data_IF_383909248556
#
_entry.id   IF_383909248556
#
_cell.length_a   1.000
_cell.length_b   1.000
_cell.length_c   1.000
_cell.angle_alpha   90.00
_cell.angle_beta   90.00
_cell.angle_gamma   90.00
#
_symmetry.space_group_name_H-M   'P 1'
#
loop_
_entity.id
_entity.type
_entity.pdbx_description
1 polymer ?
#
# COMPACT_ATOMS: atom_id res chain seq x y z
N UNK A 1 4.76 -19.31 -20.07
CA UNK A 1 5.35 -18.69 -21.71
C UNK A 1 5.80 -20.19 -22.22
N UNK A 2 5.05 -20.58 -23.60
CA UNK A 2 5.72 -21.92 -24.13
C UNK A 2 5.30 -21.87 -25.55
N UNK A 3 6.85 -21.10 -26.30
CA UNK A 3 7.07 -20.80 -27.47
C UNK A 3 6.54 -22.06 -28.63
N UNK A 4 7.15 -23.30 -28.34
CA UNK A 4 7.20 -24.17 -28.88
C UNK A 4 5.91 -25.06 -28.95
N UNK A 5 4.74 -24.59 -28.19
CA UNK A 5 3.82 -25.34 -28.22
C UNK A 5 3.23 -25.60 -29.15
N UNK A 6 3.04 -26.95 -29.92
CA UNK A 6 2.55 -27.57 -30.95
C UNK A 6 0.64 -27.50 -30.83
N UNK A 7 0.38 -26.43 -31.11
CA UNK A 7 -1.23 -25.58 -31.19
C UNK A 7 -1.97 -27.00 -32.38
N UNK A 8 -1.64 -27.53 -33.72
CA UNK A 8 -2.31 -28.20 -34.28
C UNK A 8 -2.83 -29.29 -33.60
N UNK A 9 -1.58 -30.39 -32.61
CA UNK A 9 -2.15 -31.53 -31.99
C UNK A 9 -2.56 -30.99 -31.01
N UNK A 10 -2.46 -30.21 -30.00
CA UNK A 10 -3.69 -30.30 -29.09
C UNK A 10 -4.82 -29.47 -29.81
N UNK A 11 -5.35 -29.27 -30.92
CA UNK A 11 -6.80 -29.19 -31.72
C UNK A 11 -7.21 -30.40 -31.67
N UNK A 12 -6.39 -31.11 -32.26
CA UNK A 12 -6.79 -32.86 -32.36
C UNK A 12 -6.81 -33.68 -31.44
N UNK A 13 -5.86 -33.29 -30.30
CA UNK A 13 -6.44 -34.05 -29.34
C UNK A 13 -7.74 -33.51 -28.51
N UNK A 14 -7.91 -31.85 -28.78
CA UNK A 14 -9.50 -31.47 -28.19
C UNK A 14 -10.36 -32.38 -28.76
N UNK A 15 -10.48 -32.37 -30.19
CA UNK A 15 -11.57 -32.97 -30.90
C UNK A 15 -12.15 -34.14 -30.58
N UNK A 16 -11.02 -34.94 -30.08
CA UNK A 16 -11.17 -36.72 -29.75
C UNK A 16 -11.28 -36.82 -28.44
N UNK A 17 -10.98 -35.69 -27.61
CA UNK A 17 -11.13 -35.96 -25.95
C UNK A 17 -12.09 -35.93 -25.14
N UNK A 18 -13.45 -35.78 -26.21
CA UNK A 18 -15.22 -36.05 -25.45
C UNK A 18 -15.35 -38.05 -25.99
N UNK A 19 -14.48 -38.49 -26.71
CA UNK A 19 -15.22 -39.87 -26.86
C UNK A 19 -14.84 -41.00 -26.03
N UNK A 20 -15.30 -41.78 -26.23
CA UNK A 20 -15.70 -42.38 -25.21
C UNK A 20 -14.34 -43.96 -24.95
N UNK A 21 -13.89 -44.11 -26.24
CA UNK A 21 -12.22 -44.88 -26.56
C UNK A 21 -11.28 -43.64 -26.20
N UNK A 22 -11.36 -42.78 -25.88
CA UNK A 22 -10.17 -41.37 -25.44
C UNK A 22 -9.76 -42.23 -24.41
N UNK A 23 -8.09 -42.03 -24.53
CA UNK A 23 -6.79 -42.45 -23.86
C UNK A 23 -6.18 -41.83 -24.02
N UNK A 24 -5.56 -41.33 -22.80
CA UNK A 24 -4.11 -40.17 -23.40
C UNK A 24 -3.48 -40.12 -21.46
N UNK A 25 -2.06 -40.55 -21.73
CA UNK A 25 -1.33 -40.66 -20.46
C UNK A 25 -0.31 -38.66 -20.40
N UNK A 26 -0.68 -38.78 -19.26
CA UNK A 26 0.47 -37.05 -19.51
C UNK A 26 1.46 -36.75 -19.85
N UNK A 27 2.48 -37.82 -20.16
CA UNK A 27 3.36 -38.25 -20.96
C UNK A 27 3.68 -37.93 -22.22
N UNK A 28 2.19 -38.80 -22.95
CA UNK A 28 1.84 -38.76 -24.52
C UNK A 28 1.67 -37.40 -24.77
N UNK A 29 0.82 -36.36 -23.71
CA UNK A 29 0.64 -35.12 -24.35
C UNK A 29 1.28 -34.35 -23.95
N UNK A 30 2.62 -34.62 -22.69
CA UNK A 30 3.89 -33.91 -22.72
C UNK A 30 4.57 -33.48 -24.17
N UNK A 31 4.96 -34.95 -24.46
CA UNK A 31 5.54 -34.66 -25.97
C UNK A 31 5.19 -34.29 -27.27
N UNK A 32 3.71 -34.80 -27.33
CA UNK A 32 2.83 -34.56 -28.61
C UNK A 32 2.48 -32.83 -28.64
N UNK A 33 2.14 -32.10 -27.69
CA UNK A 33 2.24 -30.83 -27.41
C UNK A 33 3.31 -29.81 -27.11
N UNK A 34 4.08 -30.45 -26.93
CA UNK A 34 5.24 -29.99 -26.44
C UNK A 34 5.25 -29.24 -25.04
N UNK A 35 3.98 -29.93 -24.03
CA UNK A 35 4.03 -29.06 -22.82
C UNK A 35 5.12 -28.94 -21.95
N UNK A 36 5.42 -27.47 -21.76
CA UNK A 36 6.05 -26.96 -20.52
C UNK A 36 5.44 -27.31 -19.42
N UNK A 37 6.18 -27.00 -18.52
CA UNK A 37 5.22 -27.00 -16.64
C UNK A 37 4.99 -28.48 -15.95
N UNK A 38 4.99 -29.83 -16.65
CA UNK A 38 4.39 -31.31 -16.93
C UNK A 38 5.60 -32.21 -16.93
N UNK A 39 5.98 -33.11 -16.38
CA UNK A 39 7.33 -34.18 -15.93
C UNK A 39 6.68 -35.32 -15.61
N UNK A 40 6.59 -36.46 -16.47
CA UNK A 40 6.15 -37.79 -16.52
C UNK A 40 6.87 -38.49 -16.22
N UNK A 41 7.39 -39.27 -15.33
CA UNK A 41 8.90 -40.54 -15.72
C UNK A 41 8.29 -41.87 -15.38
N UNK A 42 8.89 -42.75 -15.92
CA UNK A 42 8.66 -44.44 -15.51
C UNK A 42 9.87 -44.81 -14.61
N UNK A 43 9.07 -45.65 -14.18
CA UNK A 43 10.21 -46.17 -13.00
C UNK A 43 9.93 -46.54 -11.36
N UNK A 44 10.69 -47.30 -10.50
CA UNK A 44 10.52 -47.15 -9.35
C UNK A 44 10.09 -46.05 -8.70
N UNK A 45 10.54 -45.21 -8.92
CA UNK A 45 10.22 -43.45 -8.38
C UNK A 45 10.09 -42.76 -9.71
N UNK A 46 9.24 -43.28 -10.84
CA UNK A 46 8.27 -42.77 -11.57
C UNK A 46 7.13 -41.74 -11.19
N UNK A 47 6.45 -40.86 -11.46
CA UNK A 47 5.23 -40.52 -11.48
C UNK A 47 4.95 -38.94 -12.51
N UNK A 48 4.13 -38.07 -12.51
CA UNK A 48 3.94 -37.57 -13.11
C UNK A 48 3.72 -36.03 -12.29
N UNK A 49 4.90 -35.45 -12.40
CA UNK A 49 4.82 -34.15 -11.62
C UNK A 49 5.01 -32.90 -12.34
N UNK A 50 4.14 -31.90 -11.73
CA UNK A 50 3.82 -30.40 -12.36
C UNK A 50 4.82 -29.48 -11.53
N UNK A 51 4.67 -28.01 -12.64
CA UNK A 51 5.07 -27.15 -11.68
C UNK A 51 4.02 -27.23 -10.74
N UNK A 52 4.45 -26.01 -9.33
CA UNK A 52 3.69 -25.48 -8.37
C UNK A 52 2.18 -24.84 -8.82
N UNK A 53 2.41 -24.07 -9.44
CA UNK A 53 1.09 -23.20 -9.91
C UNK A 53 0.00 -24.30 -10.64
N UNK A 54 0.74 -25.13 -11.63
CA UNK A 54 -0.20 -26.07 -12.61
C UNK A 54 -0.90 -27.33 -11.70
N UNK A 55 0.47 -28.00 -10.70
CA UNK A 55 -0.22 -28.83 -9.57
C UNK A 55 -1.56 -28.37 -8.34
N UNK A 56 -1.62 -26.80 -8.13
CA UNK A 56 -2.10 -26.22 -7.57
C UNK A 56 -3.34 -26.36 -8.10
N UNK A 57 -3.58 -25.67 -9.67
CA UNK A 57 -4.93 -25.33 -10.41
C UNK A 57 -5.58 -27.01 -10.11
N UNK A 58 -4.70 -28.08 -10.46
CA UNK A 58 -5.54 -29.22 -10.45
C UNK A 58 -5.95 -29.85 -9.36
N UNK A 59 -5.24 -29.60 -7.64
CA UNK A 59 -5.62 -29.70 -6.72
C UNK A 59 -7.00 -29.42 -6.28
N UNK A 60 -6.79 -27.82 -6.56
CA UNK A 60 -8.36 -26.64 -6.43
C UNK A 60 -9.45 -27.18 -7.48
N UNK A 61 -9.28 -27.56 -8.86
CA UNK A 61 -10.27 -28.54 -9.70
C UNK A 61 -11.03 -29.89 -8.93
N UNK A 62 -9.92 -30.68 -8.50
CA UNK A 62 -10.57 -31.79 -7.78
C UNK A 62 -10.80 -31.84 -6.43
N UNK A 63 -10.53 -30.73 -5.56
CA UNK A 63 -11.22 -30.66 -4.16
C UNK A 63 -11.49 -29.12 -3.85
N UNK A 64 -12.70 -28.95 -3.70
CA UNK A 64 -13.29 -27.79 -3.30
C UNK A 64 -12.38 -27.58 -1.57
N UNK A 65 -12.58 -28.32 -0.92
CA UNK A 65 -11.69 -28.05 0.47
C UNK A 65 -10.04 -27.59 0.34
N UNK A 66 -9.24 -28.44 -0.93
CA UNK A 66 -7.54 -27.63 -0.84
C UNK A 66 -8.33 -26.18 -2.17
N UNK A 67 -9.29 -26.06 -2.29
CA UNK A 67 -9.62 -24.44 -3.14
C UNK A 67 -10.01 -23.48 -1.60
N UNK A 68 -10.33 -23.91 -0.81
CA UNK A 68 -10.49 -23.11 0.62
C UNK A 68 -9.55 -22.76 1.29
N UNK A 69 -8.78 -23.93 1.57
CA UNK A 69 -7.81 -23.69 2.19
C UNK A 69 -6.56 -22.84 1.45
N UNK A 70 -6.68 -22.27 0.00
CA UNK A 70 -5.85 -21.44 -0.68
C UNK A 70 -6.27 -20.48 -0.02
N UNK A 71 -7.70 -20.18 -0.45
CA UNK A 71 -8.04 -18.86 -0.49
C UNK A 71 -7.87 -18.38 0.91
N UNK A 72 -8.35 -19.16 2.44
CA UNK A 72 -8.13 -19.26 3.56
C UNK A 72 -7.03 -18.50 4.15
N UNK A 73 -5.75 -19.45 3.42
CA UNK A 73 -4.03 -19.20 3.74
C UNK A 73 -4.01 -17.79 3.14
N UNK A 74 -4.19 -17.35 2.04
CA UNK A 74 -4.23 -15.94 1.32
C UNK A 74 -4.43 -14.79 1.86
N UNK A 75 -5.71 -14.83 2.26
CA UNK A 75 -6.65 -13.85 3.21
C UNK A 75 -5.53 -13.81 4.88
N UNK A 76 -5.03 -14.97 5.40
CA UNK A 76 -4.62 -14.89 6.55
C UNK A 76 -3.04 -14.21 5.77
N UNK A 77 -2.06 -14.58 4.40
CA UNK A 77 -0.96 -13.24 4.51
C UNK A 77 -1.44 -12.09 4.44
N UNK A 78 -2.51 -12.16 3.40
CA UNK A 78 -2.50 -10.28 4.00
C UNK A 78 -3.13 -9.74 4.99
N UNK A 79 -3.51 -10.36 5.63
CA UNK A 79 -3.63 -9.25 7.50
C UNK A 79 -2.30 -9.36 7.87
N UNK A 80 -1.62 -10.54 7.99
CA UNK A 80 -0.34 -10.47 8.16
C UNK A 80 0.42 -9.45 7.65
N UNK A 81 0.29 -9.44 6.22
CA UNK A 81 1.30 -7.88 6.01
C UNK A 81 0.80 -6.64 5.78
N UNK A 82 -0.64 -7.10 6.02
CA UNK A 82 -1.38 -5.25 6.52
C UNK A 82 -0.78 -4.60 8.20
N UNK A 83 -0.57 -6.19 8.95
CA UNK A 83 -0.38 -5.71 10.35
C UNK A 83 0.98 -5.58 10.22
N UNK A 84 2.13 -5.66 9.59
CA UNK A 84 3.19 -5.46 9.47
C UNK A 84 3.57 -4.12 8.75
N UNK A 85 2.83 -3.82 7.77
CA UNK A 85 2.79 -2.57 7.31
C UNK A 85 2.35 -1.19 8.11
N UNK A 86 0.94 -1.69 9.22
CA UNK A 86 0.68 -0.27 10.09
C UNK A 86 1.81 -0.73 11.09
N UNK A 87 2.33 -1.72 11.88
CA UNK A 87 3.51 -1.55 12.52
C UNK A 87 4.93 -0.50 11.87
N UNK A 88 5.27 -0.47 10.88
CA UNK A 88 6.53 -0.27 10.46
C UNK A 88 6.11 1.32 9.56
N UNK A 89 4.64 1.71 9.95
CA UNK A 89 4.24 3.09 9.72
C UNK A 89 4.26 3.58 10.88
N UNK A 90 4.19 3.15 12.13
CA UNK A 90 3.87 3.17 13.78
C UNK A 90 5.42 3.80 14.11
N UNK A 91 6.58 2.70 13.55
CA UNK A 91 8.11 3.04 13.74
C UNK A 91 8.38 4.15 13.14
N UNK A 92 8.08 4.20 12.03
CA UNK A 92 8.42 5.71 11.07
C UNK A 92 7.46 6.90 11.68
N UNK A 93 6.58 6.49 11.92
CA UNK A 93 5.65 7.96 12.94
C UNK A 93 6.55 8.03 14.36
N UNK A 94 6.96 6.82 14.64
CA UNK A 94 7.75 7.31 16.13
C UNK A 94 8.95 8.28 15.92
N UNK A 95 9.62 7.81 15.03
CA UNK A 95 11.04 8.32 14.52
C UNK A 95 10.84 9.57 14.13
N UNK A 96 10.18 9.85 13.39
CA UNK A 96 9.24 11.05 12.72
C UNK A 96 9.08 12.12 13.81
N UNK A 97 8.76 11.86 14.53
CA UNK A 97 8.15 12.56 15.89
C UNK A 97 9.32 12.90 17.03
N UNK A 98 9.99 11.78 17.21
CA UNK A 98 11.55 11.90 17.88
C UNK A 98 12.57 12.76 17.09
N UNK A 99 12.48 12.50 15.72
CA UNK A 99 13.08 13.27 15.09
C UNK A 99 12.63 15.00 14.79
N UNK A 100 11.41 15.02 15.05
CA UNK A 100 11.14 16.42 15.01
C UNK A 100 11.37 17.08 16.52
N UNK A 101 11.17 16.19 17.12
CA UNK A 101 11.19 16.99 18.63
C UNK A 101 12.95 16.74 19.02
N UNK A 102 13.93 16.06 18.36
CA UNK A 102 15.27 16.22 18.56
C UNK A 102 15.61 17.67 17.43
N UNK A 103 15.78 17.59 16.09
CA UNK A 103 16.10 18.73 15.55
C UNK A 103 15.30 19.73 15.19
N UNK A 104 14.53 20.34 16.42
CA UNK A 104 13.97 20.89 16.68
C UNK A 104 15.33 21.92 17.44
N UNK A 105 15.95 21.32 17.80
CA UNK A 105 17.11 21.68 18.53
C UNK A 105 18.06 22.56 17.68
N UNK A 106 18.37 22.59 16.22
CA UNK A 106 19.68 22.96 15.72
C UNK A 106 19.41 23.59 14.07
N UNK A 107 18.17 23.97 13.94
CA UNK A 107 17.89 24.49 12.55
C UNK A 107 16.60 25.72 12.24
N UNK A 108 17.03 27.15 13.01
CA UNK A 108 16.18 27.68 12.59
C UNK A 108 16.09 28.40 11.46
N UNK A 109 16.00 27.57 10.55
CA UNK A 109 15.66 29.04 8.76
C UNK A 109 14.11 28.56 8.49
N UNK A 110 14.05 29.92 8.35
CA UNK A 110 12.28 29.73 8.09
C UNK A 110 11.94 30.44 6.86
N UNK A 111 11.19 29.76 6.23
CA UNK A 111 11.03 30.73 5.07
C UNK A 111 9.60 31.43 4.83
N UNK A 112 9.45 32.45 5.13
CA UNK A 112 8.32 33.39 5.39
C UNK A 112 7.33 33.23 4.95
N UNK A 113 6.08 32.60 6.15
CA UNK A 113 4.82 33.03 5.46
C UNK A 113 5.00 34.37 5.72
N UNK A 114 4.10 34.79 4.43
CA UNK A 114 3.71 36.01 3.86
C UNK A 114 2.47 36.56 4.82
N UNK A 115 2.26 37.71 5.46
CA UNK A 115 1.41 38.07 6.20
C UNK A 115 0.17 38.14 5.79
N UNK A 116 0.09 38.37 4.17
CA UNK A 116 -1.00 38.26 3.63
C UNK A 116 -1.61 36.83 3.32
N UNK A 117 -1.42 35.71 4.11
CA UNK A 117 -1.75 34.50 4.41
C UNK A 117 -2.39 34.37 5.92
N UNK A 118 -1.83 35.19 6.63
CA UNK A 118 -1.86 34.84 8.30
C UNK A 118 -3.15 35.50 8.19
N UNK A 119 -3.90 37.19 7.37
CA UNK A 119 -5.08 37.54 7.60
C UNK A 119 -6.24 36.51 7.17
N UNK A 120 -5.80 35.90 6.48
CA UNK A 120 -7.16 34.88 5.68
C UNK A 120 -6.96 33.62 7.23
N UNK A 121 -6.75 33.46 8.32
CA UNK A 121 -6.71 32.29 8.83
C UNK A 121 -7.44 33.10 10.33
N UNK A 122 -6.77 34.46 10.37
CA UNK A 122 -7.17 35.25 11.75
C UNK A 122 -8.95 34.82 11.82
N UNK A 123 -9.73 34.74 10.91
CA UNK A 123 -11.15 35.01 10.48
C UNK A 123 -11.80 32.95 10.69
N UNK A 124 -11.30 32.18 11.11
CA UNK A 124 -11.43 30.53 10.73
C UNK A 124 -11.23 30.17 12.35
N UNK A 125 -12.59 29.43 12.05
CA UNK A 125 -12.60 28.39 13.31
C UNK A 125 -11.42 27.76 13.50
N UNK A 126 -11.45 27.43 15.02
CA UNK A 126 -9.95 26.42 15.41
C UNK A 126 -9.58 25.46 14.59
N UNK A 127 -11.09 24.38 14.47
CA UNK A 127 -11.37 23.26 13.59
C UNK A 127 -10.86 23.27 12.22
N UNK A 128 -11.42 24.44 11.55
CA UNK A 128 -10.82 24.51 10.22
C UNK A 128 -9.22 25.55 9.93
N UNK A 129 -8.82 26.40 10.85
CA UNK A 129 -7.56 25.93 10.63
C UNK A 129 -6.74 24.94 10.87
N UNK A 130 -7.02 24.47 11.81
CA UNK A 130 -6.06 23.16 11.67
C UNK A 130 -6.42 22.64 10.26
N UNK A 131 -7.47 21.98 9.71
CA UNK A 131 -8.07 21.37 8.99
C UNK A 131 -7.40 21.88 7.49
N UNK A 132 -7.23 23.44 7.49
CA UNK A 132 -6.16 24.03 6.39
C UNK A 132 -4.95 23.49 6.59
N UNK A 133 -4.30 23.52 7.75
CA UNK A 133 -3.09 22.97 7.83
C UNK A 133 -2.45 21.87 7.71
N UNK A 134 -3.54 20.42 8.37
CA UNK A 134 -3.33 19.35 7.58
C UNK A 134 -3.63 19.29 6.76
N UNK A 135 -4.68 19.56 5.58
CA UNK A 135 -5.09 18.82 4.53
C UNK A 135 -4.98 19.84 3.25
N UNK A 136 -4.82 20.72 3.69
CA UNK A 136 -5.00 22.27 2.41
C UNK A 136 -6.48 22.91 3.01
N UNK A 137 -7.21 22.45 2.85
CA UNK A 137 -8.75 23.20 2.75
C UNK A 137 -9.21 22.34 4.54
N UNK A 138 -10.48 23.27 4.20
CA UNK A 138 -11.70 22.88 5.69
C UNK A 138 -12.07 21.83 5.53
N UNK A 139 -12.90 21.77 6.37
CA UNK A 139 -14.12 20.67 6.15
C UNK A 139 -15.58 21.16 5.48
N UNK A 140 -15.74 22.30 5.57
CA UNK A 140 -16.80 22.65 4.55
C UNK A 140 -16.27 22.24 3.58
N UNK A 141 -15.01 23.36 3.10
CA UNK A 141 -14.86 22.54 1.55
C UNK A 141 -14.88 21.43 0.94
N UNK A 142 -14.27 20.82 1.72
CA UNK A 142 -14.22 19.38 1.27
C UNK A 142 -15.99 19.10 1.15
N UNK A 143 -16.40 18.80 1.93
CA UNK A 143 -18.25 18.54 1.76
C UNK A 143 -18.87 18.92 0.76
N UNK A 144 -18.43 20.24 0.74
CA UNK A 144 -18.58 20.83 -0.85
C UNK A 144 -18.38 20.26 -1.92
N UNK A 145 -16.92 19.89 -2.14
CA UNK A 145 -15.99 19.12 -2.94
C UNK A 145 -16.81 17.88 -3.39
N UNK A 146 -17.19 16.86 -1.84
CA UNK A 146 -17.77 15.57 -1.60
C UNK A 146 -18.90 15.20 -1.74
N UNK A 147 -19.91 16.01 -1.89
CA UNK A 147 -21.10 15.78 -1.45
C UNK A 147 -22.27 14.75 -1.39
N UNK A 148 -22.09 13.59 -2.22
CA UNK A 148 -21.99 12.62 -2.47
C UNK A 148 -21.29 11.63 -1.15
N UNK A 149 -19.79 11.73 -0.79
CA UNK A 149 -19.86 10.97 0.40
C UNK A 149 -19.98 11.67 1.59
N UNK A 150 -20.25 12.83 1.79
CA UNK A 150 -20.76 13.34 2.61
C UNK A 150 -22.03 13.18 3.54
N UNK A 151 -22.83 13.13 2.64
CA UNK A 151 -24.11 12.11 2.68
C UNK A 151 -24.41 11.24 3.03
N UNK A 152 -22.96 10.21 2.91
CA UNK A 152 -23.82 9.22 3.30
C UNK A 152 -22.07 9.38 4.66
N UNK A 153 -22.20 10.15 5.35
CA UNK A 153 -22.05 10.45 6.73
C UNK A 153 -20.04 10.38 6.69
N UNK A 154 -19.80 10.25 5.74
CA UNK A 154 -17.73 10.62 5.36
C UNK A 154 -17.81 11.54 5.41
N UNK A 155 -16.11 11.78 6.05
CA UNK A 155 -15.38 13.05 6.37
C UNK A 155 -14.07 12.84 5.74
N UNK A 156 -13.52 14.23 5.72
CA UNK A 156 -12.03 14.40 4.64
C UNK A 156 -11.17 13.62 6.05
N UNK A 157 -11.21 13.27 6.98
CA UNK A 157 -10.49 12.35 7.49
C UNK A 157 -10.50 10.76 7.01
N UNK A 158 -11.64 10.77 6.75
CA UNK A 158 -11.64 8.92 6.41
C UNK A 158 -11.17 8.74 5.16
N UNK A 159 -10.57 9.58 4.48
CA UNK A 159 -9.93 9.76 3.20
C UNK A 159 -8.35 10.39 3.25
N UNK A 160 -7.79 10.52 4.49
CA UNK A 160 -6.42 11.04 5.03
C UNK A 160 -5.13 10.06 5.04
N UNK A 161 -4.37 10.29 4.55
CA UNK A 161 -2.95 9.29 4.89
C UNK A 161 -2.98 9.23 6.30
N UNK A 162 -2.42 8.19 6.86
CA UNK A 162 -1.70 8.64 8.14
C UNK A 162 -0.99 8.80 8.46
N UNK A 163 0.26 9.89 7.67
CA UNK A 163 0.67 10.84 7.64
C UNK A 163 -0.21 11.97 7.87
N UNK A 164 -1.06 12.71 7.22
CA UNK A 164 -1.54 13.75 7.80
C UNK A 164 -2.71 13.31 8.80
N UNK A 165 -3.32 12.12 9.52
CA UNK A 165 -3.77 11.92 10.42
C UNK A 165 -3.05 12.40 11.74
N UNK A 166 -1.52 11.60 11.50
CA UNK A 166 -0.89 11.97 12.80
C UNK A 166 -0.64 13.69 13.04
N UNK A 167 0.08 14.42 11.83
CA UNK A 167 0.02 15.42 11.49
C UNK A 167 -1.15 16.19 12.61
N UNK A 168 -2.35 16.11 11.87
CA UNK A 168 -3.43 17.11 12.29
C UNK A 168 -3.46 16.46 14.20
N UNK A 169 -3.44 15.72 14.82
CA UNK A 169 -3.34 15.08 16.13
C UNK A 169 -2.08 15.79 16.62
N UNK A 170 -1.60 15.86 16.18
CA UNK A 170 -0.03 16.37 16.81
C UNK A 170 -0.08 18.37 16.46
N UNK A 171 -0.90 18.93 15.55
CA UNK A 171 -1.13 20.36 15.52
C UNK A 171 -2.15 20.15 16.69
N UNK A 172 -2.97 19.44 17.07
CA UNK A 172 -4.59 19.41 18.37
C UNK A 172 -3.55 19.78 19.21
N UNK A 173 -2.51 18.74 19.48
CA UNK A 173 -1.96 18.48 20.98
C UNK A 173 -1.02 19.86 21.30
N UNK A 174 -0.59 20.51 20.15
CA UNK A 174 0.33 21.56 20.32
C UNK A 174 -0.49 23.09 20.12
N UNK A 175 -1.71 22.92 19.99
CA UNK A 175 -2.30 23.71 20.02
C UNK A 175 -3.31 24.44 20.99
N UNK A 176 -3.89 22.87 21.70
CA UNK A 176 -3.92 22.97 23.19
C UNK A 176 -3.18 23.90 23.97
N UNK A 177 -1.69 22.62 23.55
CA UNK A 177 -0.69 23.64 24.54
C UNK A 177 -0.50 24.90 24.58
N UNK A 178 -0.24 25.62 23.46
CA UNK A 178 -0.21 27.11 22.87
C UNK A 178 -1.76 28.26 23.65
N UNK A 179 -2.66 27.29 23.59
CA UNK A 179 -3.76 28.10 24.61
C UNK A 179 -3.05 27.91 25.09
N UNK A 180 -3.07 26.73 25.95
CA UNK A 180 -3.25 26.93 27.76
C UNK A 180 -1.92 28.17 28.24
N UNK A 181 -0.72 28.82 27.39
CA UNK A 181 0.21 29.42 27.08
C UNK A 181 -0.24 30.83 27.15
N UNK A 182 -1.88 30.89 26.52
CA UNK A 182 -2.51 31.92 26.84
C UNK A 182 -1.89 33.10 25.32
N UNK A 183 -1.16 32.54 24.57
CA UNK A 183 -0.62 32.56 23.08
C UNK A 183 -2.11 33.24 22.16
N UNK A 184 -1.93 34.65 22.11
CA UNK A 184 -2.78 34.95 20.34
C UNK A 184 -2.90 34.03 19.33
N UNK A 185 -4.02 33.55 18.90
CA UNK A 185 -4.34 32.92 17.57
C UNK A 185 -3.68 33.32 16.65
N UNK A 186 -3.23 34.35 16.21
CA UNK A 186 -2.26 34.48 15.17
C UNK A 186 -0.76 34.14 15.57
N UNK A 187 -0.36 34.48 16.58
CA UNK A 187 0.99 34.05 16.91
C UNK A 187 1.42 32.26 16.85
N UNK A 188 0.06 31.51 17.34
CA UNK A 188 -0.41 30.21 17.29
C UNK A 188 0.00 29.60 15.75
N UNK A 189 -1.29 30.25 15.09
CA UNK A 189 -1.19 30.00 13.16
C UNK A 189 0.11 29.99 12.94
N UNK A 190 1.37 30.78 13.43
CA UNK A 190 2.57 31.03 12.29
C UNK A 190 3.45 29.59 13.34
N UNK A 191 3.31 28.84 14.14
CA UNK A 191 3.93 28.21 15.16
C UNK A 191 3.37 27.20 15.14
N UNK A 192 2.45 27.00 14.19
CA UNK A 192 1.09 25.47 13.98
C UNK A 192 1.71 25.22 12.61
N UNK A 193 2.00 26.44 11.17
CA UNK A 193 2.36 26.31 10.23
C UNK A 193 3.72 26.15 9.81
N UNK A 194 4.55 26.69 10.73
CA UNK A 194 6.05 26.00 10.75
C UNK A 194 5.73 24.52 11.29
N UNK A 195 5.43 24.22 12.54
CA UNK A 195 5.18 22.35 12.37
C UNK A 195 5.01 21.61 11.65
N UNK A 196 3.81 22.33 10.74
CA UNK A 196 3.25 21.40 9.95
C UNK A 196 3.93 21.15 8.51
N UNK A 197 5.25 22.40 7.99
CA UNK A 197 6.01 22.80 7.33
C UNK A 197 7.40 21.61 7.57
N UNK A 198 7.75 21.60 8.76
CA UNK A 198 8.64 20.71 9.60
C UNK A 198 8.62 18.84 9.41
N UNK A 199 6.93 19.02 9.30
CA UNK A 199 6.57 17.48 9.29
C UNK A 199 6.44 16.96 8.05
N UNK A 200 6.23 17.80 7.09
CA UNK A 200 6.00 17.16 5.66
C UNK A 200 7.49 17.34 5.40
N UNK A 201 8.10 18.17 6.05
CA UNK A 201 9.46 18.11 5.06
C UNK A 201 10.45 16.70 5.79
N UNK A 202 10.13 16.09 6.94
CA UNK A 202 10.79 15.24 7.67
C UNK A 202 10.28 13.88 7.00
N UNK A 203 8.67 13.98 6.24
CA UNK A 203 8.08 13.05 5.78
C UNK A 203 8.93 12.48 4.09
N UNK A 204 9.24 13.60 3.59
CA UNK A 204 9.53 13.85 1.93
C UNK A 204 11.29 12.78 2.39
N UNK A 205 11.41 13.73 3.06
CA UNK A 205 12.97 12.60 3.22
C UNK A 205 12.69 11.58 3.96
N UNK A 206 12.14 10.96 4.28
CA UNK A 206 12.17 9.28 4.86
C UNK A 206 11.32 8.48 3.58
N UNK A 207 10.84 9.09 2.95
CA UNK A 207 9.90 8.43 1.30
C UNK A 207 10.81 8.23 0.37
N UNK A 208 12.20 9.73 -0.04
CA UNK A 208 13.30 9.68 -0.58
C UNK A 208 13.99 8.24 0.14
N UNK A 209 14.53 8.24 1.42
CA UNK A 209 15.06 6.65 2.08
C UNK A 209 14.67 5.90 1.54
N UNK A 210 13.27 5.56 2.18
CA UNK A 210 12.57 4.33 1.44
C UNK A 210 12.92 3.95 -0.26
N UNK A 211 12.59 4.58 -0.72
CA UNK A 211 12.30 4.64 -2.12
C UNK A 211 13.80 4.10 -2.76
N UNK A 212 14.66 4.92 -2.37
CA UNK A 212 15.97 4.53 -2.59
C UNK A 212 16.49 2.94 -1.96
N UNK A 213 15.90 2.82 -0.74
CA UNK A 213 16.18 1.37 -0.48
C UNK A 213 15.53 0.15 -1.14
N UNK A 214 14.04 0.47 -1.65
CA UNK A 214 13.60 -0.26 -2.53
C UNK A 214 14.27 -0.65 -3.43
N UNK A 215 14.72 0.48 -4.51
CA UNK A 215 15.25 0.60 -5.27
C UNK A 215 16.75 -0.02 -5.98
N UNK A 216 17.26 -0.29 -4.30
CA UNK A 216 18.49 -0.93 -4.89
C UNK A 216 18.36 -2.15 -4.05
N UNK A 217 17.22 -2.70 -3.20
CA UNK A 217 16.64 -4.25 -3.24
C UNK A 217 16.35 -4.93 -4.83
N UNK A 218 15.48 -3.96 -5.53
CA UNK A 218 14.83 -4.63 -6.81
C UNK A 218 16.35 -4.64 -8.05
N UNK A 219 17.33 -3.77 -7.88
CA UNK A 219 18.51 -3.72 -8.88
C UNK A 219 18.88 -5.12 -8.51
N UNK A 220 19.48 -5.47 -6.88
CA UNK A 220 20.11 -6.66 -6.84
C UNK A 220 19.40 -8.11 -7.01
N UNK A 221 18.10 -7.82 -7.10
CA UNK A 221 17.37 -9.32 -7.41
C UNK A 221 17.32 -9.11 -9.35
N UNK A 222 17.73 -8.13 -9.72
CA UNK A 222 17.89 -8.08 -11.50
C UNK A 222 19.03 -8.14 -11.73
N UNK A 223 19.86 -8.21 -10.88
CA UNK A 223 21.56 -8.75 -10.78
C UNK A 223 21.70 -10.74 -10.70
N UNK A 224 20.47 -10.87 -10.23
CA UNK A 224 20.96 -12.41 -9.22
C UNK A 224 19.93 -13.54 -10.32
N UNK A 225 19.28 -12.92 -11.32
CA UNK A 225 19.07 -13.42 -12.65
C UNK A 225 19.38 -13.46 -13.80
#
# INVERSE_FOLDING_TARGET
NNPDFNFLEFEEIKNIAGLNRFTMSAKHWVERVNAKGIVARAGRYGGTYAHRDIAFEFGTWLSPEFRLLIITEYQRLKAIEQKKLNWDSRRILASVNYKLHTDSIRDSLIPSLSHSVIDKYVYTDEADMLNRLAFGQTAREWRRQNPALAKAGRNQRDYATEQQLVLIANLQSLNAFLIDQKMPQQERIIKLAEHARRHYDSILKAEEQHNMFINDKIKRLNHEN
#
